data_IF_623407708079
#
_entry.id   IF_623407708079
#
_cell.length_a   1.000
_cell.length_b   1.000
_cell.length_c   1.000
_cell.angle_alpha   90.00
_cell.angle_beta   90.00
_cell.angle_gamma   90.00
#
_symmetry.space_group_name_H-M   'P 1'
#
loop_
_entity.id
_entity.type
_entity.pdbx_description
1 polymer ?
#
# COMPACT_ATOMS: atom_id res chain seq x y z
N UNK A 1 18.57 32.50 -4.43
CA UNK A 1 18.20 31.44 -4.22
C UNK A 1 16.38 31.69 -4.56
N UNK A 2 15.91 31.41 -5.07
CA UNK A 2 14.32 31.49 -4.75
C UNK A 2 13.69 30.82 -3.70
N UNK A 3 12.60 31.26 -3.09
CA UNK A 3 11.59 30.51 -2.00
C UNK A 3 10.75 29.73 -2.98
N UNK A 4 10.97 29.52 -4.04
CA UNK A 4 10.58 28.55 -4.54
C UNK A 4 11.11 27.25 -4.33
N UNK A 5 12.36 27.41 -4.59
CA UNK A 5 13.51 26.69 -4.69
C UNK A 5 13.70 25.64 -3.41
N UNK A 6 13.64 26.36 -2.09
CA UNK A 6 13.56 25.86 -0.97
C UNK A 6 12.50 24.99 -0.38
N UNK A 7 11.51 25.85 -1.26
CA UNK A 7 10.09 24.82 -1.04
C UNK A 7 9.92 23.63 -1.47
N UNK A 8 10.98 23.44 -3.28
CA UNK A 8 10.82 21.99 -3.94
C UNK A 8 12.01 21.41 -3.15
N UNK A 9 13.24 21.50 -2.55
CA UNK A 9 13.78 21.13 -1.85
C UNK A 9 13.51 20.80 -0.52
N UNK A 10 12.59 21.20 0.43
CA UNK A 10 11.78 21.20 1.46
C UNK A 10 10.84 19.54 1.20
N UNK A 11 10.43 19.49 -0.02
CA UNK A 11 8.99 18.91 -0.38
C UNK A 11 9.80 17.72 -0.69
N UNK A 12 11.00 17.28 -1.64
CA UNK A 12 11.49 16.33 -1.72
C UNK A 12 12.28 15.81 -0.79
N UNK A 13 13.10 16.41 0.17
CA UNK A 13 13.61 15.73 1.39
C UNK A 13 11.96 15.11 2.01
N UNK A 14 10.90 15.99 2.55
CA UNK A 14 9.65 14.92 3.02
C UNK A 14 9.22 14.13 2.38
N UNK A 15 9.43 14.42 1.07
CA UNK A 15 8.47 12.95 0.03
C UNK A 15 9.81 12.02 0.16
N UNK A 16 10.99 12.02 -0.25
CA UNK A 16 12.05 10.83 0.28
C UNK A 16 12.60 10.20 1.76
N UNK A 17 12.05 11.16 2.63
CA UNK A 17 11.99 11.09 3.99
C UNK A 17 10.89 10.43 4.79
N UNK A 18 10.06 10.46 4.04
CA UNK A 18 8.51 9.85 4.29
C UNK A 18 8.45 8.50 3.30
N UNK A 19 8.89 8.21 2.06
CA UNK A 19 9.53 6.86 1.75
C UNK A 19 9.92 6.37 2.28
N UNK A 20 11.32 6.37 2.86
CA UNK A 20 12.13 5.77 3.52
C UNK A 20 11.70 5.09 5.20
N UNK A 21 10.86 6.00 5.48
CA UNK A 21 10.33 6.46 6.96
C UNK A 21 9.34 5.01 7.04
N UNK A 22 8.63 5.22 5.43
CA UNK A 22 7.47 4.11 5.28
C UNK A 22 8.15 3.19 5.18
N UNK A 23 9.36 2.84 4.52
CA UNK A 23 9.68 1.41 3.84
C UNK A 23 10.09 0.89 5.44
N UNK A 24 10.82 1.76 6.10
CA UNK A 24 11.45 1.11 7.19
C UNK A 24 11.03 0.69 8.31
N UNK A 25 9.32 1.55 8.13
CA UNK A 25 7.70 1.21 9.15
C UNK A 25 7.52 -0.26 8.69
N UNK A 26 7.25 -0.02 7.44
CA UNK A 26 6.53 -1.20 6.88
C UNK A 26 7.36 -2.82 7.04
N UNK A 27 8.78 -2.73 7.04
CA UNK A 27 9.49 -4.14 7.26
C UNK A 27 9.44 -3.84 8.70
N UNK A 28 9.20 -3.14 9.97
CA UNK A 28 9.33 -3.17 11.02
C UNK A 28 7.82 -3.69 11.16
N UNK A 29 6.75 -3.48 10.62
CA UNK A 29 5.51 -4.00 10.88
C UNK A 29 5.07 -5.19 10.19
N UNK A 30 6.67 -5.57 8.85
CA UNK A 30 6.30 -7.23 8.56
C UNK A 30 6.94 -8.23 9.51
N UNK A 31 7.97 -7.60 9.95
CA UNK A 31 8.51 -8.26 11.16
C UNK A 31 7.99 -8.06 12.73
N UNK A 32 6.65 -8.00 12.34
CA UNK A 32 5.59 -8.11 13.96
C UNK A 32 6.36 -6.84 14.89
N UNK A 33 7.34 -6.32 14.57
CA UNK A 33 7.90 -5.45 15.74
C UNK A 33 7.19 -4.73 16.62
N UNK A 34 6.06 -4.24 15.67
CA UNK A 34 5.03 -2.90 16.04
C UNK A 34 3.44 -3.58 16.07
N UNK A 35 3.13 -2.92 17.60
CA UNK A 35 1.88 -3.15 18.15
C UNK A 35 0.69 -2.40 17.37
N UNK A 36 0.00 -3.20 16.59
CA UNK A 36 -1.47 -3.11 15.44
C UNK A 36 -1.69 -2.00 16.01
N UNK A 37 -2.21 -1.15 16.80
CA UNK A 37 -2.61 -0.29 17.49
C UNK A 37 -2.01 0.84 17.15
N UNK A 38 -0.22 0.97 17.75
CA UNK A 38 0.47 1.74 16.95
C UNK A 38 0.43 1.61 15.52
N UNK A 39 0.36 0.70 14.88
CA UNK A 39 0.26 0.66 13.63
C UNK A 39 -0.85 1.74 12.78
N UNK A 40 -1.81 1.75 13.18
CA UNK A 40 -3.37 2.41 12.79
C UNK A 40 -2.80 4.27 13.43
N UNK A 41 -2.54 4.27 14.23
CA UNK A 41 -2.17 5.43 14.78
C UNK A 41 -0.57 6.17 14.06
N UNK A 42 0.01 5.32 13.74
CA UNK A 42 0.47 6.38 12.75
C UNK A 42 0.54 6.55 11.33
N UNK A 43 -0.59 5.25 10.84
CA UNK A 43 -1.04 5.46 9.60
C UNK A 43 -2.31 6.43 9.33
N UNK A 44 -2.88 6.97 10.70
CA UNK A 44 -3.68 8.37 10.07
C UNK A 44 -2.96 9.51 10.87
N UNK A 45 -2.05 9.28 11.69
CA UNK A 45 -1.06 10.56 11.68
C UNK A 45 -0.55 10.76 11.01
N UNK A 46 0.30 10.03 9.94
CA UNK A 46 1.12 10.58 8.70
C UNK A 46 0.02 10.90 7.95
N UNK A 47 -1.35 10.14 7.83
CA UNK A 47 -2.42 11.18 6.58
C UNK A 47 -3.06 12.50 7.02
N UNK A 48 -3.10 12.19 8.32
CA UNK A 48 -3.15 13.78 8.57
C UNK A 48 -2.74 15.45 8.42
N UNK A 49 -1.42 14.36 8.75
CA UNK A 49 -0.05 15.28 8.21
C UNK A 49 -0.05 15.69 7.24
N UNK A 50 -0.31 14.76 6.10
CA UNK A 50 -0.28 15.30 4.58
C UNK A 50 -1.59 15.82 4.30
N UNK A 51 -2.63 15.59 5.02
CA UNK A 51 -3.61 16.50 4.43
C UNK A 51 -3.85 18.22 5.47
N UNK A 52 -2.78 18.31 6.02
CA UNK A 52 -2.47 19.61 6.75
C UNK A 52 -1.81 20.07 5.75
N UNK A 53 -0.52 19.58 5.44
CA UNK A 53 -0.04 19.91 4.43
C UNK A 53 -0.29 20.48 2.91
N UNK A 54 -1.06 19.32 2.59
CA UNK A 54 -2.20 19.71 1.40
C UNK A 54 -2.99 21.29 1.20
N UNK A 55 -3.76 21.10 2.85
CA UNK A 55 -4.37 22.42 2.49
C UNK A 55 -3.65 23.68 2.81
N UNK A 56 -1.96 23.21 3.47
CA UNK A 56 -1.69 24.70 3.81
C UNK A 56 -1.16 25.42 1.98
N UNK A 57 -0.95 24.38 1.40
CA UNK A 57 -0.42 24.69 -0.12
C UNK A 57 -1.99 25.60 -0.93
N UNK A 58 -2.85 24.81 -0.57
CA UNK A 58 -4.14 25.26 -0.76
C UNK A 58 -4.15 27.03 -0.58
N UNK A 59 -4.05 27.17 0.87
CA UNK A 59 -4.34 28.47 1.71
C UNK A 59 -2.81 29.21 0.75
N UNK A 60 -1.96 28.92 0.81
CA UNK A 60 -0.51 29.53 0.20
C UNK A 60 -1.45 30.15 -1.48
N UNK A 61 -1.64 28.98 -2.62
CA UNK A 61 -2.05 28.98 -3.59
C UNK A 61 -2.77 30.50 -3.54
N UNK A 62 -4.27 30.57 -2.82
CA UNK A 62 -5.36 31.65 -3.12
C UNK A 62 -4.62 32.80 -2.29
N UNK A 63 -4.29 32.73 -1.30
CA UNK A 63 -3.74 34.14 -0.95
C UNK A 63 -2.65 34.77 -1.76
N UNK A 64 -1.71 34.06 -2.48
CA UNK A 64 -1.47 34.42 -3.40
C UNK A 64 -1.53 35.28 -4.57
N UNK A 65 -2.66 35.19 -4.84
CA UNK A 65 -3.61 36.03 -6.26
C UNK A 65 -4.69 36.10 -5.21
N UNK A 66 -5.45 37.19 -4.60
CA UNK A 66 -6.78 37.23 -4.07
C UNK A 66 -7.98 37.81 -5.49
N UNK A 67 -7.29 37.99 -6.22
CA UNK A 67 -8.10 38.86 -6.94
C UNK A 67 -8.22 37.97 -8.90
N UNK A 68 -7.58 37.05 -8.45
CA UNK A 68 -7.56 36.00 -9.64
C UNK A 68 -8.86 35.24 -9.53
N UNK A 69 -8.76 34.56 -10.56
CA UNK A 69 -10.19 33.45 -10.15
C UNK A 69 -9.10 31.89 -9.32
N UNK A 70 -9.37 31.10 -8.82
CA UNK A 70 -8.66 29.91 -7.86
C UNK A 70 -8.25 28.84 -8.78
N UNK A 71 -7.07 29.06 -9.05
CA UNK A 71 -6.00 27.98 -10.18
C UNK A 71 -6.54 26.78 -9.85
N UNK A 72 -6.65 26.45 -10.79
CA UNK A 72 -6.87 24.77 -10.94
C UNK A 72 -5.52 23.62 -10.24
N UNK A 73 -4.39 24.47 -9.64
CA UNK A 73 -3.55 24.01 -8.93
C UNK A 73 -4.18 23.66 -7.66
N UNK A 74 -4.84 24.98 -7.01
CA UNK A 74 -5.74 24.65 -5.33
C UNK A 74 -6.47 24.02 -5.34
N UNK A 75 -7.49 23.35 -6.30
CA UNK A 75 -8.38 22.82 -6.64
C UNK A 75 -7.97 21.21 -6.58
N UNK A 76 -6.60 20.88 -6.97
CA UNK A 76 -6.03 20.22 -6.79
C UNK A 76 -5.01 19.49 -5.43
N UNK A 77 -5.02 20.46 -5.23
CA UNK A 77 -4.47 20.72 -3.32
C UNK A 77 -5.48 20.39 -2.78
N UNK A 78 -6.89 21.12 -2.83
CA UNK A 78 -7.57 20.64 -1.97
C UNK A 78 -8.13 19.17 -2.19
N UNK A 79 -7.97 19.01 -3.46
CA UNK A 79 -8.27 17.18 -3.38
C UNK A 79 -8.05 15.85 -3.06
N UNK A 80 -6.53 16.31 -2.97
CA UNK A 80 -5.00 15.86 -2.44
C UNK A 80 -5.49 16.07 -0.50
N UNK A 81 -5.52 16.87 -0.41
CA UNK A 81 -6.24 17.01 1.22
C UNK A 81 -7.00 16.20 1.62
N UNK A 82 -8.58 16.28 1.04
CA UNK A 82 -9.71 15.40 1.15
C UNK A 82 -8.95 13.55 0.95
N UNK A 83 -8.36 13.51 0.51
CA UNK A 83 -8.08 12.10 -0.14
C UNK A 83 -7.41 11.48 0.82
N UNK A 84 -6.03 12.31 1.62
CA UNK A 84 -5.88 12.43 2.77
C UNK A 84 -6.40 12.46 3.77
N UNK A 85 -7.33 12.64 4.01
CA UNK A 85 -8.11 12.88 5.29
C UNK A 85 -9.61 11.64 5.20
N UNK A 86 -9.79 11.38 3.63
CA UNK A 86 -10.23 10.37 3.66
C UNK A 86 -9.54 8.77 4.11
N UNK A 87 -8.24 8.93 3.69
CA UNK A 87 -7.55 8.02 4.05
C UNK A 87 -7.26 7.53 5.65
N UNK A 88 -6.86 8.93 6.44
CA UNK A 88 -6.50 8.48 7.85
C UNK A 88 -8.40 8.35 8.80
N UNK A 89 -9.18 8.58 7.78
CA UNK A 89 -10.31 8.28 8.31
C UNK A 89 -10.47 6.45 8.06
N UNK A 90 -10.49 6.30 7.07
CA UNK A 90 -10.22 4.60 6.75
C UNK A 90 -8.89 4.05 7.24
N UNK A 91 -7.94 4.58 7.57
CA UNK A 91 -7.08 3.93 8.12
C UNK A 91 -7.77 3.95 10.13
N UNK A 92 -8.19 4.65 9.91
CA UNK A 92 -9.11 4.95 11.84
C UNK A 92 -9.73 4.00 12.08
N UNK A 93 -10.62 3.48 11.50
CA UNK A 93 -12.00 2.52 11.51
C UNK A 93 -11.60 1.47 10.79
N UNK A 94 -10.61 0.81 10.29
CA UNK A 94 -9.87 -0.10 10.09
C UNK A 94 -9.62 -1.06 11.02
N UNK A 95 -10.46 -2.03 11.60
CA UNK A 95 -10.27 -3.31 12.29
C UNK A 95 -9.36 -3.63 11.83
N UNK A 96 -8.41 -4.33 12.55
CA UNK A 96 -7.54 -5.37 12.35
C UNK A 96 -7.59 -6.68 11.66
N UNK A 97 -6.94 -7.49 11.00
CA UNK A 97 -7.41 -8.83 10.37
C UNK A 97 -6.85 -9.59 11.21
N UNK A 98 -7.40 -10.55 11.82
CA UNK A 98 -7.05 -12.11 12.74
C UNK A 98 -5.65 -12.47 12.29
N UNK A 99 -5.49 -12.34 10.42
CA UNK A 99 -3.98 -12.35 9.97
C UNK A 99 -3.06 -11.87 10.75
N UNK A 100 -3.30 -10.62 10.64
CA UNK A 100 -2.13 -9.61 11.27
C UNK A 100 -1.83 -10.21 12.71
N UNK A 101 -2.85 -10.25 13.59
CA UNK A 101 -2.09 -11.21 14.95
C UNK A 101 -1.66 -12.58 14.86
N UNK A 102 -1.74 -13.25 13.83
CA UNK A 102 -0.79 -14.46 13.35
C UNK A 102 0.10 -13.92 12.83
N UNK A 103 0.49 -12.89 11.73
CA UNK A 103 2.15 -12.48 11.68
C UNK A 103 2.51 -11.95 12.52
N UNK A 104 2.12 -11.35 14.02
CA UNK A 104 3.21 -10.88 15.15
C UNK A 104 3.55 -12.15 15.41
N UNK A 105 2.29 -12.82 16.12
CA UNK A 105 2.89 -14.29 16.94
C UNK A 105 3.86 -14.88 16.26
N UNK A 106 3.84 -15.52 14.52
CA UNK A 106 4.94 -16.07 14.14
C UNK A 106 6.36 -15.39 14.12
N UNK A 107 6.33 -14.06 14.03
CA UNK A 107 7.92 -13.46 14.10
C UNK A 107 7.93 -13.07 15.65
N UNK A 108 7.61 -12.99 16.25
CA UNK A 108 8.18 -13.29 17.78
C UNK A 108 6.90 -14.12 18.73
N UNK A 109 7.36 -15.66 18.66
CA UNK A 109 6.29 -16.55 19.41
C UNK A 109 6.62 -16.54 20.61
N UNK A 110 7.20 -15.50 21.51
CA UNK A 110 6.75 -14.95 22.81
C UNK A 110 6.17 -14.12 23.46
N UNK A 111 5.74 -14.18 22.43
CA UNK A 111 4.32 -12.91 22.89
C UNK A 111 3.40 -12.97 22.09
N UNK A 112 2.12 -13.25 22.67
CA UNK A 112 0.72 -13.06 21.71
C UNK A 112 0.43 -11.86 20.96
N UNK A 113 0.20 -12.12 19.69
CA UNK A 113 0.18 -11.42 18.80
C UNK A 113 -0.73 -10.37 18.75
N UNK A 114 -1.87 -10.84 19.49
CA UNK A 114 -3.16 -9.81 19.78
C UNK A 114 -2.86 -8.79 20.38
N UNK A 115 -2.46 -9.09 22.09
CA UNK A 115 -2.21 -8.37 23.42
C UNK A 115 -0.87 -8.15 23.59
N UNK A 116 -0.07 -8.90 22.98
CA UNK A 116 1.42 -8.51 23.27
C UNK A 116 2.02 -8.73 24.63
N UNK A 117 1.30 -9.78 25.74
CA UNK A 117 1.22 -10.49 26.70
C UNK A 117 2.37 -11.29 26.58
N UNK A 118 3.50 -11.76 27.36
CA UNK A 118 4.31 -12.95 27.25
C UNK A 118 3.85 -14.34 27.49
N UNK A 119 4.11 -15.05 26.01
CA UNK A 119 3.44 -16.66 26.28
C UNK A 119 4.74 -17.60 26.37
N UNK A 120 5.82 -17.22 26.46
CA UNK A 120 6.75 -18.35 27.29
C UNK A 120 6.65 -19.60 27.56
N UNK A 121 5.92 -19.11 28.50
CA UNK A 121 5.50 -20.39 29.97
C UNK A 121 4.03 -21.15 29.86
N UNK A 122 3.65 -20.59 28.67
CA UNK A 122 2.35 -21.35 28.95
C UNK A 122 2.00 -22.45 28.25
N UNK A 123 0.97 -23.44 28.95
CA UNK A 123 0.72 -24.88 28.65
C UNK A 123 -0.01 -24.47 27.82
N UNK A 124 -1.18 -23.37 27.94
CA UNK A 124 -2.49 -23.77 27.30
C UNK A 124 -2.38 -23.10 25.93
N UNK A 125 -3.00 -23.56 24.81
CA UNK A 125 -3.21 -23.09 23.75
C UNK A 125 -3.81 -21.40 23.66
N UNK A 126 -4.29 -21.05 24.56
CA UNK A 126 -4.85 -19.78 24.78
C UNK A 126 -4.41 -18.57 25.37
N UNK A 127 -4.03 -17.24 24.98
CA UNK A 127 -3.85 -16.52 25.47
C UNK A 127 -4.19 -16.30 27.11
N UNK A 128 -3.41 -15.90 28.11
CA UNK A 128 -4.75 -15.81 29.64
C UNK A 128 -5.10 -14.45 30.00
N UNK A 129 -4.56 -13.68 29.37
CA UNK A 129 -4.89 -12.26 29.22
C UNK A 129 -6.22 -11.41 28.35
N UNK A 130 -5.97 -12.18 26.75
CA UNK A 130 -6.90 -11.61 26.08
C UNK A 130 -8.03 -12.95 25.50
N UNK A 131 -7.33 -14.00 25.39
CA UNK A 131 -8.07 -15.26 25.55
C UNK A 131 -8.09 -15.80 23.95
N UNK A 132 -6.94 -15.00 23.33
CA UNK A 132 -7.03 -15.51 22.26
C UNK A 132 -5.95 -16.81 21.58
N UNK A 133 -6.81 -17.14 21.31
CA UNK A 133 -6.18 -19.26 20.65
C UNK A 133 -4.57 -18.93 19.68
N UNK A 134 -4.09 -19.59 20.30
CA UNK A 134 -2.63 -19.29 20.14
C UNK A 134 -2.74 -20.62 18.46
N UNK A 135 -2.13 -19.42 17.31
CA UNK A 135 -2.12 -20.67 16.20
C UNK A 135 -0.72 -21.69 16.31
N UNK A 136 -1.14 -22.96 15.70
CA UNK A 136 0.01 -23.64 15.68
C UNK A 136 1.16 -23.52 14.43
N UNK A 137 2.49 -22.69 14.90
CA UNK A 137 2.65 -22.26 13.75
C UNK A 137 3.40 -23.02 12.52
N UNK A 138 3.43 -24.72 13.00
CA UNK A 138 3.76 -25.49 12.00
C UNK A 138 2.47 -25.68 10.75
N UNK A 139 1.50 -25.07 11.19
CA UNK A 139 0.42 -25.36 10.09
C UNK A 139 -0.01 -23.83 9.54
N UNK A 140 0.34 -23.08 10.17
CA UNK A 140 0.33 -21.51 9.61
C UNK A 140 1.49 -20.85 8.39
N UNK A 141 0.61 -21.06 7.34
CA UNK A 141 1.54 -20.57 6.08
C UNK A 141 1.50 -19.22 6.10
N UNK A 142 2.18 -18.27 5.95
CA UNK A 142 1.76 -17.07 6.08
C UNK A 142 2.78 -16.30 4.64
N UNK A 143 2.10 -15.42 3.85
CA UNK A 143 3.18 -15.07 2.69
C UNK A 143 4.27 -14.09 3.37
N UNK A 144 5.34 -14.18 2.30
CA UNK A 144 7.13 -13.74 2.73
C UNK A 144 6.56 -12.40 2.77
N UNK A 145 7.04 -11.13 3.64
CA UNK A 145 6.80 -10.14 3.54
C UNK A 145 8.25 -9.40 2.40
N UNK A 146 9.48 -9.96 2.09
CA UNK A 146 10.52 -9.65 1.24
C UNK A 146 10.26 -9.62 -0.29
N UNK A 147 9.39 -8.53 -0.71
CA UNK A 147 9.16 -8.18 -2.11
C UNK A 147 10.60 -8.97 -3.02
N UNK A 148 11.83 -7.73 -2.40
CA UNK A 148 12.54 -8.61 -3.33
C UNK A 148 13.01 -9.97 -3.62
N UNK A 149 12.60 -11.12 -2.45
CA UNK A 149 12.61 -12.45 -2.40
C UNK A 149 12.13 -12.66 -4.10
N UNK A 150 11.58 -11.86 -4.63
CA UNK A 150 11.05 -12.22 -6.09
C UNK A 150 11.76 -12.42 -7.18
N UNK A 151 12.84 -10.86 -6.71
CA UNK A 151 13.79 -10.89 -7.87
C UNK A 151 15.09 -11.52 -6.99
N UNK A 152 15.24 -11.83 -6.61
CA UNK A 152 16.62 -13.50 -6.20
C UNK A 152 16.36 -14.58 -7.30
N UNK A 153 17.01 -14.40 -7.85
CA UNK A 153 17.81 -15.73 -8.73
C UNK A 153 17.18 -17.19 -7.93
N UNK A 154 15.95 -17.75 -8.77
CA UNK A 154 15.32 -18.94 -8.38
C UNK A 154 13.80 -18.86 -7.52
N UNK A 155 13.57 -17.56 -7.20
CA UNK A 155 12.12 -17.37 -6.24
C UNK A 155 11.26 -17.01 -7.30
N UNK A 156 10.83 -17.12 -8.24
CA UNK A 156 9.54 -16.33 -9.46
C UNK A 156 8.49 -17.17 -8.52
N UNK A 157 8.85 -18.52 -8.11
CA UNK A 157 7.36 -19.11 -7.75
C UNK A 157 6.81 -18.19 -6.41
N UNK A 158 5.37 -18.62 -5.99
CA UNK A 158 4.90 -17.92 -4.97
C UNK A 158 4.46 -19.71 -4.67
N UNK A 159 5.00 -19.98 -3.25
CA UNK A 159 4.99 -20.39 -2.36
C UNK A 159 3.61 -20.92 -1.56
N UNK A 160 2.99 -19.26 -1.17
CA UNK A 160 1.78 -19.06 -0.50
C UNK A 160 1.17 -18.14 -1.69
N UNK A 161 -0.27 -17.82 -1.12
CA UNK A 161 -0.97 -16.68 -1.80
C UNK A 161 -2.25 -16.52 -0.85
N UNK A 162 -2.19 -15.41 0.11
CA UNK A 162 -3.42 -15.10 0.93
C UNK A 162 -4.72 -14.44 -0.29
N UNK A 163 -5.79 -14.78 0.27
CA UNK A 163 -6.50 -14.47 -0.95
C UNK A 163 -6.63 -13.18 -0.97
N UNK A 164 -6.37 -12.60 0.19
CA UNK A 164 -6.77 -10.62 0.14
C UNK A 164 -5.76 -10.32 -0.89
N UNK A 165 -4.57 -10.87 -0.76
CA UNK A 165 -3.68 -9.85 -2.13
C UNK A 165 -4.07 -10.14 -3.39
N UNK A 166 -4.85 -11.03 -3.51
CA UNK A 166 -5.13 -11.76 -5.01
C UNK A 166 -6.31 -10.21 -5.34
N UNK A 167 -6.94 -10.26 -4.37
CA UNK A 167 -8.32 -8.85 -4.27
C UNK A 167 -7.80 -7.57 -4.88
N UNK A 168 -6.50 -7.23 -3.94
CA UNK A 168 -5.68 -6.22 -4.32
C UNK A 168 -5.45 -6.22 -5.35
N UNK A 169 -4.57 -7.29 -5.92
CA UNK A 169 -3.64 -7.26 -6.91
C UNK A 169 -4.87 -7.13 -8.32
N UNK A 170 -5.71 -7.72 -8.36
CA UNK A 170 -7.01 -7.64 -9.38
C UNK A 170 -7.64 -5.75 -9.34
N UNK A 171 -7.86 -5.45 -7.80
CA UNK A 171 -8.42 -3.99 -7.48
C UNK A 171 -7.10 -2.78 -8.54
N UNK A 172 -5.81 -3.26 -7.98
CA UNK A 172 -5.08 -2.39 -8.59
C UNK A 172 -4.74 -2.39 -9.97
N UNK A 173 -4.42 -3.73 -10.52
CA UNK A 173 -4.69 -3.54 -12.30
C UNK A 173 -5.32 -2.57 -12.78
N UNK A 174 -6.97 -2.20 -11.86
CA UNK A 174 -8.29 -2.11 -13.07
C UNK A 174 -8.05 -0.54 -12.62
N UNK A 175 -7.47 -0.44 -11.27
CA UNK A 175 -7.29 0.65 -10.48
C UNK A 175 -6.19 2.26 -11.43
N UNK A 176 -5.10 0.95 -11.64
CA UNK A 176 -3.62 1.64 -12.55
C UNK A 176 -4.42 1.79 -14.07
N UNK A 177 -5.16 0.89 -14.45
CA UNK A 177 -5.98 1.22 -16.00
C UNK A 177 -6.84 2.42 -16.15
N UNK A 178 -7.16 2.32 -15.13
CA UNK A 178 -7.83 3.57 -15.00
C UNK A 178 -7.31 5.25 -15.28
N UNK A 179 -6.59 5.15 -14.13
CA UNK A 179 -5.72 6.67 -14.03
C UNK A 179 -4.62 6.66 -15.46
N UNK A 180 -4.36 5.30 -16.07
CA UNK A 180 -4.00 5.98 -17.41
C UNK A 180 -4.87 6.04 -18.12
N UNK A 181 -6.16 5.86 -18.41
CA UNK A 181 -7.22 6.62 -19.28
C UNK A 181 -7.33 7.77 -19.04
N UNK A 182 -7.35 8.05 -17.37
CA UNK A 182 -7.52 9.59 -17.04
C UNK A 182 -6.28 10.42 -17.65
N UNK A 183 -5.43 9.81 -17.39
CA UNK A 183 -3.89 11.14 -17.56
C UNK A 183 -3.90 10.88 -19.32
N UNK A 184 -4.30 9.90 -20.19
CA UNK A 184 -4.25 10.08 -21.62
C UNK A 184 -5.73 11.26 -22.34
N UNK A 185 -6.77 11.37 -21.36
CA UNK A 185 -7.93 12.05 -21.35
C UNK A 185 -7.32 13.30 -21.28
N UNK A 186 -6.81 13.72 -20.35
CA UNK A 186 -6.08 15.27 -19.78
C UNK A 186 -5.00 15.46 -20.97
N UNK A 187 -4.79 14.59 -20.81
CA UNK A 187 -3.34 15.35 -21.99
C UNK A 187 -4.11 15.87 -23.80
N UNK A 188 -5.10 14.95 -23.99
CA UNK A 188 -5.68 15.27 -25.04
C UNK A 188 -6.48 16.53 -24.77
N UNK A 189 -7.26 16.63 -23.98
CA UNK A 189 -7.76 17.99 -23.71
C UNK A 189 -7.20 18.97 -23.51
N UNK A 190 -5.88 18.77 -22.55
CA UNK A 190 -5.03 20.03 -22.90
C UNK A 190 -4.38 20.23 -24.50
N UNK A 191 -4.21 19.33 -24.78
CA UNK A 191 -3.72 19.90 -26.68
C UNK A 191 -4.82 20.32 -26.96
N UNK A 192 -6.17 20.49 -26.64
CA UNK A 192 -6.92 21.20 -27.60
C UNK A 192 -7.12 22.53 -27.12
N UNK A 193 -6.48 23.17 -25.80
CA UNK A 193 -6.41 24.40 -25.28
C UNK A 193 -5.36 25.39 -26.37
N UNK A 194 -5.62 26.43 -26.69
CA UNK A 194 -4.87 27.29 -27.75
C UNK A 194 -3.62 27.33 -26.78
N UNK A 195 -3.81 27.92 -25.87
CA UNK A 195 -2.56 28.38 -24.72
C UNK A 195 -2.04 27.57 -24.19
N UNK A 196 -2.09 26.25 -24.31
CA UNK A 196 -0.79 25.31 -23.19
C UNK A 196 0.09 24.28 -24.66
N UNK A 197 1.16 25.08 -24.25
CA UNK A 197 2.77 24.95 -25.28
C UNK A 197 2.68 23.01 -25.16
N UNK A 198 3.35 22.39 -25.92
CA UNK A 198 4.17 21.06 -25.32
C UNK A 198 4.76 21.38 -24.23
N UNK A 199 5.42 22.02 -23.53
CA UNK A 199 5.50 21.86 -22.04
C UNK A 199 4.34 21.62 -20.59
N UNK A 200 2.95 22.37 -21.55
CA UNK A 200 1.67 21.59 -20.71
C UNK A 200 1.57 20.13 -20.27
N UNK A 201 1.96 19.50 -21.70
CA UNK A 201 2.02 18.12 -21.93
C UNK A 201 2.98 17.24 -21.13
N UNK A 202 3.83 17.88 -20.72
CA UNK A 202 4.92 16.58 -20.42
C UNK A 202 4.48 16.15 -18.98
N UNK A 203 3.69 17.04 -18.21
CA UNK A 203 3.61 16.07 -17.20
C UNK A 203 2.51 14.91 -17.03
N UNK A 204 1.13 15.18 -17.54
CA UNK A 204 0.52 14.08 -17.85
C UNK A 204 1.29 12.89 -18.76
N UNK A 205 2.29 12.91 -19.51
CA UNK A 205 2.62 11.72 -20.45
C UNK A 205 3.50 11.37 -19.44
N UNK A 206 4.27 12.18 -18.75
CA UNK A 206 5.36 11.76 -17.72
C UNK A 206 4.43 10.40 -15.91
N UNK A 207 3.31 11.35 -16.13
CA UNK A 207 2.69 10.26 -15.09
C UNK A 207 2.31 9.32 -15.53
N UNK A 208 1.68 9.18 -16.86
CA UNK A 208 1.11 8.23 -17.42
C UNK A 208 2.27 6.82 -17.68
N UNK A 209 3.21 7.40 -18.31
CA UNK A 209 4.13 6.43 -18.23
C UNK A 209 4.90 5.58 -17.06
N UNK A 210 4.62 6.52 -15.71
CA UNK A 210 4.79 5.60 -14.36
C UNK A 210 3.71 4.88 -14.12
N UNK A 211 2.50 5.13 -14.41
CA UNK A 211 0.96 4.29 -14.21
C UNK A 211 1.40 3.34 -15.15
N UNK A 212 2.11 3.24 -16.31
CA UNK A 212 1.83 1.97 -17.48
C UNK A 212 3.36 1.10 -16.33
N UNK A 213 4.36 1.76 -15.99
CA UNK A 213 5.17 0.96 -15.45
C UNK A 213 4.55 -0.14 -14.30
N UNK A 214 3.80 0.59 -13.16
CA UNK A 214 3.02 0.54 -12.30
C UNK A 214 2.53 -1.18 -13.02
N UNK A 215 1.41 -0.32 -13.66
CA UNK A 215 0.45 -1.70 -14.87
C UNK A 215 1.63 -2.81 -15.16
N UNK A 216 2.25 -2.52 -15.85
CA UNK A 216 3.23 -3.93 -15.98
C UNK A 216 4.05 -4.71 -14.73
N UNK A 217 4.12 -4.09 -13.74
CA UNK A 217 4.82 -4.83 -12.47
C UNK A 217 3.45 -5.26 -11.94
N UNK A 218 2.48 -4.81 -11.90
CA UNK A 218 1.15 -5.51 -11.39
C UNK A 218 0.49 -6.23 -12.30
N UNK A 219 0.98 -6.11 -13.74
CA UNK A 219 0.31 -7.54 -14.51
C UNK A 219 1.28 -9.01 -13.82
N UNK A 220 2.42 -8.56 -14.43
CA UNK A 220 3.28 -9.39 -13.79
C UNK A 220 2.96 -9.68 -12.57
N UNK A 221 2.96 -9.61 -11.79
CA UNK A 221 1.64 -10.12 -10.43
C UNK A 221 1.15 -10.58 -10.57
N UNK A 222 0.31 -10.20 -11.33
CA UNK A 222 -0.44 -11.03 -11.81
C UNK A 222 -1.02 -12.56 -12.23
N UNK A 223 -0.19 -12.58 -13.56
CA UNK A 223 0.41 -13.81 -14.51
C UNK A 223 0.50 -14.73 -13.05
N UNK A 224 1.31 -14.61 -12.35
CA UNK A 224 2.20 -15.18 -11.01
C UNK A 224 0.90 -15.63 -10.65
N UNK A 225 0.50 -15.02 -10.02
CA UNK A 225 -0.75 -15.37 -9.00
C UNK A 225 -1.50 -16.56 -9.64
N UNK A 226 -1.94 -16.00 -11.15
CA UNK A 226 -2.50 -17.22 -11.76
C UNK A 226 -1.80 -18.19 -12.19
N UNK A 227 -0.70 -18.67 -12.51
CA UNK A 227 0.62 -19.60 -12.80
C UNK A 227 0.22 -20.55 -10.65
N UNK A 228 0.46 -19.80 -9.79
CA UNK A 228 0.05 -20.19 -8.55
C UNK A 228 -1.46 -21.02 -8.35
N UNK A 229 -2.40 -20.51 -9.21
CA UNK A 229 -3.28 -20.97 -8.83
C UNK A 229 -4.26 -22.60 -9.69
N UNK A 230 -3.16 -21.91 -10.69
CA UNK A 230 -3.37 -23.09 -11.76
C UNK A 230 -2.51 -24.99 -11.04
N UNK A 231 -1.36 -24.69 -10.59
CA UNK A 231 -0.79 -25.54 -9.79
C UNK A 231 -1.31 -25.76 -8.26
N UNK A 232 -1.86 -25.29 -7.82
CA UNK A 232 -2.48 -25.21 -6.47
C UNK A 232 -4.04 -26.50 -6.80
N UNK A 233 -4.40 -26.32 -8.20
CA UNK A 233 -5.69 -27.15 -8.30
C UNK A 233 -5.55 -28.17 -9.11
N UNK A 234 -4.19 -28.29 -9.73
CA UNK A 234 -3.88 -29.42 -10.61
C UNK A 234 -3.14 -30.47 -9.14
N UNK A 235 -2.47 -29.76 -7.95
CA UNK A 235 -2.60 -30.61 -7.25
C UNK A 235 -3.71 -31.16 -6.26
N UNK A 236 -4.76 -30.54 -6.28
CA UNK A 236 -6.04 -30.63 -5.42
C UNK A 236 -6.79 -31.87 -6.13
N UNK A 237 -6.34 -31.79 -7.65
CA UNK A 237 -7.04 -32.46 -8.28
C UNK A 237 -6.51 -33.89 -8.41
N UNK A 238 -5.24 -33.86 -8.37
CA UNK A 238 -4.13 -35.43 -7.96
C UNK A 238 -4.26 -36.24 -6.79
N UNK A 239 -4.83 -35.09 -5.73
CA UNK A 239 -5.00 -35.72 -4.55
C UNK A 239 -6.18 -36.44 -4.32
N UNK A 240 -7.59 -35.77 -4.65
CA UNK A 240 -8.80 -36.18 -5.13
C UNK A 240 -8.80 -37.62 -6.26
N UNK A 241 -8.18 -38.07 -7.21
CA UNK A 241 -7.66 -38.62 -7.83
C UNK A 241 -6.84 -39.95 -7.22
N UNK A 242 -5.97 -39.57 -6.39
CA UNK A 242 -5.67 -40.55 -5.37
C UNK A 242 -6.58 -41.09 -3.85
N UNK A 243 -7.27 -40.22 -3.70
CA UNK A 243 -7.76 -40.55 -2.67
C UNK A 243 -9.72 -41.51 -2.88
N UNK A 244 -9.55 -41.10 -4.23
CA UNK A 244 -10.86 -42.29 -5.04
C UNK A 244 -11.07 -43.80 -5.35
N UNK A 245 -9.29 -43.56 -5.21
CA UNK A 245 -8.56 -45.04 -5.50
C UNK A 245 -8.27 -46.31 -4.13
N UNK A 246 -8.28 -45.58 -3.46
CA UNK A 246 -7.92 -46.09 -2.06
C UNK A 246 -9.36 -46.18 -1.26
#
# INVERSE_FOLDING_TARGET
MSIMFLLLIFFLVTMVSAGWYSNRYQNKKQLGEIRIEKQKSNAVWYNLVMAVWFGVMVVMNISAKPDEPISFFAYMWLFGALMFLISAYQAYTKQAKPIDYVRVYKNDPTRCGQCGYDVVHIESERCPECGWELPNLDEVRLQSPDVWKWWKKGNWEIEYLEEDNRKKSKKGLIISGILILICIGVAVWLRTQKDVGWSGLVVPLWMAFFFVLMMGITGINAWRMRQYYRRTRDEVSEAQKCAEKN
#
